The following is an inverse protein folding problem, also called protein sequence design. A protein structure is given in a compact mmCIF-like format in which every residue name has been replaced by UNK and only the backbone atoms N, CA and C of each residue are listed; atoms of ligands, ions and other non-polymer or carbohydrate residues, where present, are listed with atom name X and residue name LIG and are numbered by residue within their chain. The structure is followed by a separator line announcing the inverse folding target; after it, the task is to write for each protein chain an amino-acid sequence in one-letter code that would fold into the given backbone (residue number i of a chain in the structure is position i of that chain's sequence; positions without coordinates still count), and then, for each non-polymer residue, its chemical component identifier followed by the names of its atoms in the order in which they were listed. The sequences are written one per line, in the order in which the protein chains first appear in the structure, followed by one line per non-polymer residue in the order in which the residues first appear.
data_IF_689932485895
#
_entry.id   IF_689932485895
#
_cell.length_a   1.000
_cell.length_b   1.000
_cell.length_c   1.000
_cell.angle_alpha   90.00
_cell.angle_beta   90.00
_cell.angle_gamma   90.00
#
_symmetry.space_group_name_H-M   'P 1'
#
loop_
_entity.id
_entity.type
_entity.pdbx_description
1 polymer ?
#
# COMPACT_ATOMS: atom_id res chain seq x y z
N UNK A 1 -2.29 -18.42 -7.72
CA UNK A 1 -1.72 -17.98 -6.48
C UNK A 1 -0.03 -17.65 -7.53
N UNK A 2 -0.03 -17.12 -8.25
CA UNK A 2 1.13 -16.79 -9.09
C UNK A 2 2.00 -15.65 -8.69
N UNK A 3 3.39 -16.05 -8.15
CA UNK A 3 4.67 -15.18 -7.55
C UNK A 3 5.24 -14.64 -8.78
N UNK A 4 5.35 -13.34 -9.40
CA UNK A 4 6.22 -12.54 -10.27
C UNK A 4 7.40 -12.34 -9.45
N UNK A 5 8.39 -13.14 -9.83
CA UNK A 5 9.61 -12.63 -9.19
C UNK A 5 10.18 -11.88 -10.48
N UNK A 6 10.67 -10.38 -9.57
CA UNK A 6 11.08 -9.77 -10.43
C UNK A 6 12.87 -9.92 -10.98
N UNK A 7 13.19 -10.19 -11.67
CA UNK A 7 14.41 -10.89 -11.98
C UNK A 7 15.11 -9.54 -12.52
N UNK A 8 16.30 -8.57 -11.46
CA UNK A 8 17.54 -8.09 -11.88
C UNK A 8 17.80 -8.71 -12.79
N UNK A 9 17.90 -7.66 -13.89
CA UNK A 9 18.83 -7.80 -15.21
C UNK A 9 20.40 -7.43 -14.66
N UNK A 10 21.47 -7.93 -14.48
CA UNK A 10 22.62 -7.80 -14.47
C UNK A 10 23.43 -6.69 -15.17
N UNK A 11 23.68 -5.38 -15.24
CA UNK A 11 24.44 -4.79 -16.02
C UNK A 11 25.98 -5.79 -16.75
N UNK A 12 26.13 -6.06 -17.42
CA UNK A 12 27.55 -6.53 -17.56
C UNK A 12 28.48 -5.53 -18.22
N UNK A 13 28.84 -4.85 -17.33
CA UNK A 13 30.29 -3.83 -17.52
C UNK A 13 31.19 -4.34 -18.23
N UNK A 14 31.29 -5.03 -19.35
CA UNK A 14 32.31 -5.49 -20.40
C UNK A 14 33.23 -4.63 -20.49
N UNK A 15 34.34 -4.24 -19.81
CA UNK A 15 35.56 -3.84 -20.21
C UNK A 15 36.18 -4.52 -21.65
N UNK A 16 36.11 -3.64 -22.32
CA UNK A 16 36.48 -4.18 -23.62
C UNK A 16 37.90 -3.64 -24.09
N UNK A 17 38.58 -4.57 -23.73
CA UNK A 17 39.90 -4.62 -24.36
C UNK A 17 40.33 -4.14 -25.91
N UNK A 18 41.15 -2.83 -25.52
CA UNK A 18 41.73 -2.85 -27.37
C UNK A 18 42.86 -2.89 -27.30
N UNK A 19 43.24 -4.81 -27.65
CA UNK A 19 44.08 -5.27 -28.11
C UNK A 19 44.22 -5.37 -29.62
N UNK A 20 45.06 -4.48 -30.66
CA UNK A 20 44.81 -5.50 -32.05
C UNK A 20 44.81 -3.90 -33.00
N UNK A 21 45.26 -3.09 -32.95
CA UNK A 21 45.42 -1.81 -34.41
C UNK A 21 46.97 -2.20 -34.78
N UNK A 22 46.58 -3.31 -36.01
CA UNK A 22 47.61 -3.56 -37.03
C UNK A 22 47.90 -2.31 -38.24
N UNK A 23 48.86 -1.24 -38.16
CA UNK A 23 48.27 -0.71 -39.48
C UNK A 23 49.67 -0.59 -40.31
N UNK A 24 49.16 -1.11 -41.69
CA UNK A 24 50.00 -1.49 -42.77
C UNK A 24 49.63 -0.40 -43.70
N UNK A 25 50.28 0.39 -44.07
CA UNK A 25 49.95 1.81 -45.31
C UNK A 25 49.01 2.55 -44.99
N UNK A 26 49.33 2.92 -43.44
CA UNK A 26 48.58 4.48 -43.15
C UNK A 26 46.93 4.92 -43.31
N UNK A 27 46.17 3.70 -43.26
CA UNK A 27 44.91 3.42 -43.07
C UNK A 27 44.68 2.13 -41.86
N UNK A 28 44.30 2.86 -40.72
CA UNK A 28 44.14 2.12 -39.58
C UNK A 28 42.74 0.90 -40.09
N UNK A 29 43.13 -0.19 -40.04
CA UNK A 29 42.11 -1.20 -40.46
C UNK A 29 41.63 -1.65 -39.04
N UNK A 30 40.31 -1.02 -38.94
CA UNK A 30 39.02 -1.36 -37.72
C UNK A 30 39.48 -3.56 -38.21
N UNK A 31 39.32 -4.11 -36.94
CA UNK A 31 38.94 -5.35 -36.85
C UNK A 31 37.48 -5.91 -37.39
N UNK A 32 37.47 -6.69 -38.34
CA UNK A 32 36.44 -7.03 -38.92
C UNK A 32 35.56 -7.24 -38.02
N UNK A 33 35.59 -8.22 -36.95
CA UNK A 33 34.80 -8.93 -35.54
C UNK A 33 34.26 -7.84 -35.06
N UNK A 34 35.23 -6.45 -35.05
CA UNK A 34 34.61 -5.09 -34.16
C UNK A 34 33.67 -4.53 -34.65
N UNK A 35 34.16 -4.26 -36.48
CA UNK A 35 32.43 -3.98 -37.36
C UNK A 35 31.38 -4.72 -37.22
N UNK A 36 31.60 -5.89 -36.82
CA UNK A 36 30.31 -7.22 -37.16
C UNK A 36 29.34 -6.82 -35.40
N UNK A 37 30.55 -7.01 -34.65
CA UNK A 37 29.89 -6.67 -33.37
C UNK A 37 29.16 -5.40 -33.16
N UNK A 38 29.91 -3.92 -33.98
CA UNK A 38 29.19 -3.15 -33.64
C UNK A 38 27.81 -3.22 -34.84
N UNK A 39 27.86 -3.22 -35.76
CA UNK A 39 26.32 -3.62 -35.77
C UNK A 39 25.47 -4.19 -35.90
N UNK A 40 25.97 -5.57 -35.03
CA UNK A 40 24.75 -6.24 -34.23
C UNK A 40 24.19 -5.55 -33.50
N UNK A 41 25.42 -4.67 -32.54
CA UNK A 41 24.72 -3.90 -31.17
C UNK A 41 24.00 -2.63 -32.05
N UNK A 42 24.04 -2.53 -33.47
CA UNK A 42 23.15 -1.29 -33.67
C UNK A 42 21.87 -1.71 -34.43
N UNK A 43 22.39 -3.11 -35.22
CA UNK A 43 20.56 -3.50 -35.26
C UNK A 43 19.91 -4.04 -33.94
N UNK A 44 20.27 -4.56 -32.74
CA UNK A 44 19.79 -4.96 -31.36
C UNK A 44 19.31 -4.05 -30.63
N UNK A 45 19.76 -2.52 -31.03
CA UNK A 45 19.32 -0.86 -30.67
C UNK A 45 18.55 -0.77 -31.48
N UNK A 46 18.35 -0.62 -32.80
CA UNK A 46 17.19 -0.39 -33.27
C UNK A 46 15.76 -1.45 -33.25
N UNK A 47 16.08 -2.79 -32.67
CA UNK A 47 14.73 -3.66 -32.50
C UNK A 47 14.28 -3.01 -31.11
N UNK A 48 15.09 -2.82 -30.19
CA UNK A 48 15.09 -1.80 -29.08
C UNK A 48 14.26 -0.75 -28.85
N UNK A 49 14.50 0.06 -29.70
CA UNK A 49 13.95 1.31 -30.43
C UNK A 49 12.40 0.76 -30.74
N UNK A 50 12.25 -0.50 -31.49
CA UNK A 50 11.27 -0.65 -32.28
C UNK A 50 10.30 -0.49 -31.21
N UNK A 51 10.50 -2.15 -30.23
CA UNK A 51 9.71 -2.53 -29.64
C UNK A 51 9.57 -1.86 -28.17
N UNK A 52 9.24 -0.78 -28.24
CA UNK A 52 8.85 -0.13 -26.94
C UNK A 52 7.76 0.33 -26.90
N UNK A 53 7.28 1.33 -25.54
CA UNK A 53 6.06 1.43 -25.34
C UNK A 53 5.11 2.34 -26.63
N UNK A 54 6.57 3.28 -27.15
CA UNK A 54 5.84 4.71 -28.60
C UNK A 54 6.00 3.29 -29.43
N UNK A 55 5.86 2.07 -29.84
CA UNK A 55 5.22 1.50 -30.86
C UNK A 55 3.99 1.57 -31.13
N UNK A 56 3.44 1.04 -29.99
CA UNK A 56 1.37 0.99 -29.63
C UNK A 56 1.11 2.02 -29.54
N UNK A 57 1.93 3.41 -29.52
CA UNK A 57 1.72 5.23 -30.04
C UNK A 57 2.18 5.56 -31.28
N UNK A 58 2.89 4.80 -32.03
CA UNK A 58 3.14 5.12 -33.61
C UNK A 58 1.84 4.16 -34.50
N UNK A 59 1.93 3.17 -34.17
CA UNK A 59 0.92 2.20 -34.28
C UNK A 59 -0.44 2.29 -34.30
N UNK A 60 -0.98 3.47 -33.54
CA UNK A 60 -2.18 4.16 -33.18
C UNK A 60 -2.43 5.68 -34.37
N UNK A 61 -1.33 6.07 -35.26
CA UNK A 61 -1.54 6.86 -36.65
C UNK A 61 -1.09 6.20 -37.48
N UNK A 62 -1.89 5.36 -38.18
CA UNK A 62 -1.95 4.84 -39.40
C UNK A 62 -1.70 5.88 -40.51
N UNK A 63 -0.69 5.87 -41.03
CA UNK A 63 -0.36 6.24 -42.28
C UNK A 63 -1.61 7.19 -42.68
N UNK A 64 -2.96 6.11 -43.15
CA UNK A 64 -3.75 6.49 -44.11
C UNK A 64 -4.97 7.49 -43.09
N UNK A 65 -4.60 7.72 -42.01
CA UNK A 65 -5.34 8.75 -40.67
C UNK A 65 -4.71 10.18 -40.87
N UNK A 66 -3.62 10.60 -41.47
CA UNK A 66 -3.17 11.87 -41.64
C UNK A 66 -2.73 12.24 -43.34
N UNK A 67 -3.71 11.01 -44.27
CA UNK A 67 -3.54 11.80 -45.61
C UNK A 67 -4.56 12.72 -46.28
N UNK A 68 -5.83 13.15 -44.70
CA UNK A 68 -6.47 14.28 -45.11
C UNK A 68 -5.14 15.75 -44.81
N UNK A 69 -4.19 15.74 -44.35
CA UNK A 69 -3.60 17.00 -44.43
C UNK A 69 -2.39 16.95 -45.63
N UNK A 70 -2.78 15.83 -46.55
CA UNK A 70 -2.24 16.55 -47.75
C UNK A 70 -2.82 17.14 -48.48
N UNK A 71 -3.96 17.85 -48.88
CA UNK A 71 -4.03 19.03 -49.15
C UNK A 71 -5.88 19.06 -48.74
N UNK A 72 -6.59 19.82 -49.35
CA UNK A 72 -8.14 20.63 -49.07
C UNK A 72 -8.87 19.74 -49.45
N UNK A 73 -8.64 18.66 -51.11
CA UNK A 73 -9.19 17.98 -51.28
C UNK A 73 -9.14 16.58 -50.99
N UNK A 74 -8.72 16.34 -50.08
CA UNK A 74 -8.12 15.00 -49.23
C UNK A 74 -8.81 15.36 -47.97
N UNK A 75 -8.98 16.27 -47.21
CA UNK A 75 -9.64 16.24 -46.68
C UNK A 75 -11.56 16.38 -46.39
N UNK A 76 -11.59 17.21 -48.06
CA UNK A 76 -13.06 16.72 -48.31
C UNK A 76 -13.63 15.34 -48.54
N UNK A 77 -12.31 14.33 -48.69
CA UNK A 77 -12.76 13.10 -49.35
C UNK A 77 -12.68 12.09 -47.80
N UNK A 78 -12.13 12.97 -46.79
CA UNK A 78 -12.25 12.52 -45.42
C UNK A 78 -13.47 13.04 -44.36
N UNK A 79 -13.39 13.90 -44.82
CA UNK A 79 -15.13 14.46 -43.93
C UNK A 79 -16.14 13.46 -44.40
N UNK A 80 -16.29 13.28 -46.00
CA UNK A 80 -17.06 12.47 -46.41
C UNK A 80 -16.97 10.59 -46.08
N UNK A 81 -15.72 10.43 -45.86
CA UNK A 81 -16.03 9.09 -45.19
C UNK A 81 -16.16 9.25 -43.83
N UNK A 82 -15.83 9.80 -42.73
CA UNK A 82 -16.80 10.30 -42.01
C UNK A 82 -17.73 10.27 -41.72
N UNK A 83 -18.56 11.48 -41.93
CA UNK A 83 -20.08 11.41 -42.35
C UNK A 83 -20.42 9.93 -42.95
N UNK A 84 -20.35 8.96 -44.17
CA UNK A 84 -20.64 7.82 -44.25
C UNK A 84 -20.21 6.93 -43.02
N UNK A 85 -19.36 7.04 -42.24
CA UNK A 85 -19.45 5.98 -40.82
C UNK A 85 -20.48 6.40 -39.87
N UNK A 86 -20.58 7.82 -39.64
CA UNK A 86 -21.52 8.01 -39.15
C UNK A 86 -22.87 7.65 -38.97
N UNK A 87 -23.63 7.92 -40.45
CA UNK A 87 -24.21 7.35 -40.77
C UNK A 87 -24.73 5.99 -40.51
N UNK A 88 -23.65 5.00 -41.04
CA UNK A 88 -23.77 3.82 -40.66
C UNK A 88 -23.64 3.31 -39.67
N UNK A 89 -23.04 3.99 -38.86
CA UNK A 89 -23.37 3.83 -37.25
C UNK A 89 -24.78 4.05 -36.49
N UNK A 90 -25.18 4.69 -36.83
CA UNK A 90 -26.64 6.00 -36.21
C UNK A 90 -27.84 4.90 -37.21
N UNK A 91 -27.50 4.86 -38.49
CA UNK A 91 -28.13 3.65 -38.87
C UNK A 91 -28.87 2.25 -38.70
N UNK A 92 -27.79 1.92 -38.18
CA UNK A 92 -27.63 0.37 -37.78
C UNK A 92 -28.52 0.29 -35.96
N UNK A 93 -28.49 1.31 -35.06
CA UNK A 93 -28.47 2.11 -33.92
C UNK A 93 -29.87 2.43 -33.86
N UNK A 94 -30.93 2.01 -33.85
CA UNK A 94 -32.24 2.51 -33.71
C UNK A 94 -32.64 2.91 -32.76
N UNK A 95 -32.94 4.55 -32.80
CA UNK A 95 -32.78 5.50 -31.54
C UNK A 95 -34.17 4.56 -30.46
N UNK A 96 -33.84 5.02 -29.41
CA UNK A 96 -34.71 4.26 -28.33
C UNK A 96 -35.97 5.23 -28.46
N UNK A 97 -37.04 4.17 -28.06
CA UNK A 97 -38.38 5.43 -28.15
C UNK A 97 -38.63 6.54 -27.04
N UNK A 98 -37.53 6.01 -25.45
CA UNK A 98 -37.45 6.85 -25.05
C UNK A 98 -35.99 7.69 -24.67
N UNK A 99 -35.42 8.37 -25.69
CA UNK A 99 -33.98 8.37 -25.31
C UNK A 99 -33.62 8.91 -23.93
N UNK A 100 -34.06 10.04 -23.27
CA UNK A 100 -33.96 10.15 -22.17
C UNK A 100 -34.05 9.30 -20.89
N UNK A 101 -34.48 8.07 -20.58
CA UNK A 101 -34.65 7.12 -20.21
C UNK A 101 -33.40 6.10 -20.05
N UNK A 102 -33.27 5.65 -21.63
CA UNK A 102 -32.05 4.94 -21.83
C UNK A 102 -30.94 5.56 -21.38
N UNK A 103 -31.09 6.75 -21.91
CA UNK A 103 -29.21 7.94 -20.90
C UNK A 103 -29.19 7.38 -19.36
N UNK A 104 -30.79 7.51 -18.75
CA UNK A 104 -30.42 7.49 -17.29
C UNK A 104 -30.48 5.86 -16.73
N UNK A 105 -30.54 5.00 -17.84
CA UNK A 105 -30.58 4.11 -17.34
C UNK A 105 -29.17 3.30 -16.92
N UNK A 106 -29.38 2.44 -15.67
CA UNK A 106 -27.53 2.69 -15.09
C UNK A 106 -27.33 1.33 -16.05
N UNK A 107 -26.14 1.33 -16.46
CA UNK A 107 -25.22 0.42 -16.99
C UNK A 107 -25.04 -0.83 -16.26
N UNK A 108 -24.63 -1.90 -17.12
CA UNK A 108 -24.45 -3.41 -16.57
C UNK A 108 -23.00 -3.10 -15.49
N UNK A 109 -22.60 -1.90 -16.19
CA UNK A 109 -21.05 -2.01 -15.06
C UNK A 109 -21.12 -1.05 -13.87
N UNK A 110 -22.24 -0.20 -13.85
CA UNK A 110 -22.51 0.28 -12.62
C UNK A 110 -23.72 -0.69 -11.40
N UNK A 111 -24.32 -1.44 -12.53
CA UNK A 111 -25.30 -2.55 -11.22
C UNK A 111 -24.23 -3.27 -10.69
N UNK A 112 -23.38 -3.77 -11.36
CA UNK A 112 -22.13 -4.68 -10.99
C UNK A 112 -21.32 -4.28 -9.30
N UNK A 113 -21.04 -2.80 -9.86
CA UNK A 113 -20.50 -1.91 -9.00
C UNK A 113 -20.90 -2.17 -7.99
N UNK A 114 -22.51 -1.38 -7.60
CA UNK A 114 -23.63 -1.17 -6.50
C UNK A 114 -23.53 -2.76 -5.90
N UNK A 115 -23.56 -4.03 -6.26
CA UNK A 115 -23.84 -5.11 -6.04
C UNK A 115 -22.63 -5.75 -4.98
N UNK A 116 -21.47 -5.15 -5.58
CA UNK A 116 -20.25 -5.12 -5.16
C UNK A 116 -20.29 -4.25 -3.41
N UNK A 117 -20.58 -3.09 -4.19
CA UNK A 117 -20.55 -2.18 -3.09
C UNK A 117 -21.59 -2.81 -1.72
N UNK A 118 -22.97 -3.51 -1.83
CA UNK A 118 -23.84 -3.93 -1.46
C UNK A 118 -23.40 -4.91 -0.34
N UNK A 119 -22.52 -6.03 -0.82
CA UNK A 119 -22.19 -7.35 -0.22
C UNK A 119 -20.83 -6.81 0.61
N UNK A 120 -20.35 -5.71 0.15
CA UNK A 120 -19.23 -4.96 1.41
C UNK A 120 -20.00 -4.23 2.46
N UNK A 121 -21.34 -3.73 2.46
CA UNK A 121 -22.12 -3.11 3.29
C UNK A 121 -22.67 -4.30 4.46
N UNK A 122 -22.63 -5.88 3.97
CA UNK A 122 -23.44 -6.16 4.25
C UNK A 122 -22.25 -6.90 5.21
N UNK A 123 -21.05 -7.35 4.46
CA UNK A 123 -19.69 -8.08 5.30
C UNK A 123 -19.71 -7.01 6.40
N UNK A 124 -20.01 -5.95 6.60
CA UNK A 124 -19.35 -4.76 7.64
C UNK A 124 -20.45 -4.81 8.70
N UNK A 125 -21.52 -4.85 8.38
CA UNK A 125 -22.89 -5.12 9.64
C UNK A 125 -22.95 -6.48 9.68
N UNK A 126 -22.32 -7.38 9.37
CA UNK A 126 -22.05 -8.75 9.60
C UNK A 126 -21.15 -8.67 11.12
N UNK A 127 -20.06 -8.23 10.42
CA UNK A 127 -18.66 -8.47 11.31
C UNK A 127 -19.10 -7.12 12.63
N UNK A 128 -19.77 -5.83 12.80
CA UNK A 128 -20.39 -5.32 13.43
C UNK A 128 -21.17 -6.26 14.56
N UNK A 129 -21.95 -7.17 13.98
CA UNK A 129 -23.18 -7.54 15.37
C UNK A 129 -22.36 -8.74 15.64
N UNK A 130 -21.28 -9.83 15.19
CA UNK A 130 -20.44 -10.58 15.77
C UNK A 130 -19.63 -10.04 16.93
N UNK A 131 -19.17 -8.62 16.65
CA UNK A 131 -18.37 -8.13 17.50
C UNK A 131 -19.08 -7.37 18.52
N UNK A 132 -20.24 -6.78 18.50
CA UNK A 132 -21.41 -6.92 19.68
C UNK A 132 -21.48 -7.81 20.57
N UNK A 133 -21.82 -9.00 19.84
CA UNK A 133 -22.50 -10.13 20.41
C UNK A 133 -21.03 -11.18 21.08
N UNK A 134 -19.99 -10.50 21.03
CA UNK A 134 -18.64 -11.28 21.56
C UNK A 134 -18.45 -10.42 22.86
N UNK A 135 -18.49 -9.14 22.76
CA UNK A 135 -18.58 -8.13 23.77
C UNK A 135 -20.02 -8.22 24.89
N UNK A 136 -20.75 -8.61 24.51
CA UNK A 136 -22.19 -8.56 25.64
C UNK A 136 -21.81 -10.09 26.24
N UNK A 137 -21.43 -10.89 25.26
CA UNK A 137 -20.91 -12.29 25.96
C UNK A 137 -19.76 -12.23 26.86
N UNK A 138 -18.99 -11.41 26.59
CA UNK A 138 -17.77 -10.92 27.40
C UNK A 138 -18.22 -10.37 28.80
N UNK A 139 -18.88 -9.87 28.23
CA UNK A 139 -19.34 -8.51 30.11
C UNK A 139 -20.20 -9.49 30.70
N UNK A 140 -21.11 -10.52 29.87
CA UNK A 140 -22.16 -11.19 30.78
C UNK A 140 -21.20 -12.48 31.47
N UNK A 141 -19.71 -12.72 31.20
CA UNK A 141 -19.09 -13.65 31.63
C UNK A 141 -18.61 -13.14 32.89
N UNK A 142 -17.96 -11.88 32.47
CA UNK A 142 -17.28 -10.95 33.54
C UNK A 142 -18.34 -10.82 34.93
N UNK A 143 -19.62 -10.00 34.70
CA UNK A 143 -20.26 -10.10 35.62
C UNK A 143 -20.65 -11.26 36.41
N UNK A 144 -20.79 -12.42 35.71
CA UNK A 144 -21.10 -13.77 36.40
C UNK A 144 -19.80 -14.10 37.41
N UNK A 145 -18.41 -13.78 36.97
CA UNK A 145 -17.39 -14.12 37.63
C UNK A 145 -17.23 -13.25 38.80
N UNK A 146 -17.43 -11.77 38.38
CA UNK A 146 -17.47 -10.44 39.88
C UNK A 146 -18.69 -11.46 40.59
N UNK A 147 -19.94 -11.70 40.08
CA UNK A 147 -20.74 -11.99 41.30
C UNK A 147 -20.80 -13.64 41.95
N UNK A 148 -19.67 -13.94 41.38
CA UNK A 148 -18.78 -15.16 42.64
C UNK A 148 -17.71 -14.68 43.21
N UNK A 149 -17.05 -13.89 43.00
CA UNK A 149 -15.94 -13.15 44.05
C UNK A 149 -16.77 -12.33 45.28
N UNK A 150 -17.77 -11.50 44.54
CA UNK A 150 -18.90 -11.13 45.46
C UNK A 150 -19.44 -11.73 46.86
N UNK A 151 -19.68 -12.83 45.46
CA UNK A 151 -20.58 -14.47 47.01
C UNK A 151 -19.40 -14.70 47.66
N UNK A 152 -18.12 -14.77 47.30
CA UNK A 152 -17.33 -15.77 47.99
C UNK A 152 -16.87 -14.57 49.32
N UNK A 153 -16.40 -13.45 49.12
CA UNK A 153 -15.91 -12.39 49.95
C UNK A 153 -17.31 -12.24 50.78
N UNK A 154 -18.85 -12.26 50.44
CA UNK A 154 -19.70 -12.24 51.53
C UNK A 154 -19.84 -13.63 52.55
N UNK A 155 -19.08 -14.85 51.63
CA UNK A 155 -18.86 -15.71 52.57
C UNK A 155 -17.75 -16.74 53.24
N UNK A 156 -16.78 -15.65 52.84
CA UNK A 156 -15.58 -15.74 53.65
C UNK A 156 -15.54 -15.08 55.05
N UNK A 157 -16.37 -14.19 55.57
CA UNK A 157 -16.47 -12.83 56.06
C UNK A 157 -16.72 -14.05 57.70
N UNK A 158 -16.62 -15.40 57.58
CA UNK A 158 -16.39 -16.30 58.86
C UNK A 158 -15.47 -17.25 58.48
N UNK A 159 -14.64 -17.51 57.78
CA UNK A 159 -13.60 -18.68 57.91
C UNK A 159 -12.30 -17.99 57.81
N UNK A 160 -11.28 -17.48 57.90
CA UNK A 160 -9.82 -17.52 57.90
C UNK A 160 -9.24 -17.47 56.40
N UNK A 161 -9.45 -16.49 56.08
CA UNK A 161 -8.14 -15.31 55.23
C UNK A 161 -8.61 -14.43 56.19
N UNK A 162 -6.69 -14.45 56.92
CA UNK A 162 -5.94 -12.86 57.40
C UNK A 162 -5.50 -12.10 55.95
N UNK A 163 -6.47 -11.31 55.37
CA UNK A 163 -6.33 -9.82 55.09
C UNK A 163 -6.06 -9.36 56.32
N UNK A 164 -4.79 -8.66 56.54
CA UNK A 164 -4.64 -7.58 56.94
C UNK A 164 -4.98 -6.22 56.30
N UNK A 165 -6.44 -5.98 56.77
CA UNK A 165 -6.51 -4.46 56.28
C UNK A 165 -5.72 -3.63 57.28
N UNK A 166 -5.07 -2.88 56.48
CA UNK A 166 -4.35 -1.78 56.99
C UNK A 166 -5.36 -0.74 58.21
N UNK A 167 -5.45 -0.88 59.17
CA UNK A 167 -6.52 -0.40 59.89
C UNK A 167 -5.42 1.26 59.55
N UNK A 168 -6.57 2.56 59.98
CA UNK A 168 -6.07 3.24 60.02
C UNK A 168 -5.39 3.86 60.99
N UNK A 169 -5.04 2.85 62.22
CA UNK A 169 -3.89 2.83 63.10
C UNK A 169 -2.54 2.57 62.77
N UNK A 170 -2.49 1.31 61.59
CA UNK A 170 -1.47 0.78 61.05
C UNK A 170 -0.44 2.43 60.03
N UNK A 171 -1.30 2.70 59.63
CA UNK A 171 -1.30 3.60 58.73
C UNK A 171 -0.60 4.79 59.54
N UNK A 172 -1.14 5.48 61.26
CA UNK A 172 -0.13 5.96 61.55
C UNK A 172 0.85 6.10 61.82
N UNK A 173 0.99 4.72 62.11
CA UNK A 173 2.48 4.12 62.90
C UNK A 173 3.72 3.86 62.10
N UNK A 174 3.04 3.53 60.81
CA UNK A 174 3.81 4.05 59.60
C UNK A 174 4.50 5.19 58.84
N UNK A 175 3.62 6.35 59.50
CA UNK A 175 3.97 7.84 59.75
C UNK A 175 4.83 8.00 60.24
N UNK A 176 4.66 7.71 61.72
CA UNK A 176 5.77 8.19 62.67
C UNK A 176 7.22 6.84 62.62
N UNK A 177 6.96 6.26 61.96
CA UNK A 177 8.22 5.57 61.71
C UNK A 177 9.40 5.99 60.24
N UNK A 178 8.02 6.70 59.40
CA UNK A 178 8.72 7.13 58.36
C UNK A 178 9.74 8.42 58.59
N UNK A 179 8.73 9.25 59.83
CA UNK A 179 9.20 10.34 60.66
C UNK A 179 10.52 10.15 61.03
N UNK A 180 10.74 9.17 61.87
CA UNK A 180 11.61 8.94 62.32
C UNK A 180 12.94 8.57 62.05
N UNK A 181 12.40 7.87 60.93
CA UNK A 181 13.92 7.95 59.87
C UNK A 181 14.21 8.66 59.23
N UNK A 182 13.25 9.79 58.77
CA UNK A 182 13.64 10.85 57.98
C UNK A 182 14.70 11.67 59.34
N UNK A 183 14.14 11.51 60.17
CA UNK A 183 15.19 12.07 61.42
C UNK A 183 16.67 11.71 62.02
N UNK A 184 16.70 10.49 61.39
CA UNK A 184 17.95 9.60 61.35
C UNK A 184 18.73 9.63 60.55
N UNK A 185 17.85 10.18 58.87
CA UNK A 185 19.22 10.43 57.78
C UNK A 185 19.36 11.64 58.06
N UNK A 186 18.70 12.88 58.61
CA UNK A 186 18.87 13.96 58.86
C UNK A 186 20.12 14.13 59.67
N UNK A 187 20.37 13.34 60.64
CA UNK A 187 21.27 13.01 61.38
C UNK A 187 23.03 12.57 60.75
N UNK A 188 22.44 11.69 60.09
CA UNK A 188 23.79 11.16 59.27
C UNK A 188 24.04 11.93 58.42
N UNK A 189 23.15 12.97 57.70
CA UNK A 189 23.65 13.57 56.42
C UNK A 189 24.70 14.95 57.14
N UNK A 190 23.85 15.15 58.51
CA UNK A 190 24.89 16.22 59.23
C UNK A 190 26.59 15.40 59.66
N UNK A 191 26.03 14.79 60.34
CA UNK A 191 27.26 13.66 60.29
C UNK A 191 27.91 14.06 59.53
N UNK A 192 27.94 13.17 58.06
CA UNK A 192 28.49 12.79 56.82
C UNK A 192 29.12 14.10 56.49
N UNK A 193 28.72 15.82 56.33
CA UNK A 193 28.53 17.14 56.08
C UNK A 193 29.70 17.58 57.66
N UNK A 194 29.57 17.13 58.51
CA UNK A 194 30.49 17.20 59.50
C UNK A 194 31.63 16.72 59.47
N UNK A 195 32.20 15.52 58.76
CA UNK A 195 32.74 14.67 58.78
C UNK A 195 33.68 14.86 57.41
N UNK A 196 33.42 15.91 56.24
CA UNK A 196 33.57 16.06 55.24
C UNK A 196 34.22 17.43 55.48
N UNK A 197 34.06 18.11 56.24
CA UNK A 197 34.52 19.63 56.31
C UNK A 197 35.69 19.41 57.76
N UNK A 198 36.28 18.38 58.11
CA UNK A 198 37.54 18.59 58.55
C UNK A 198 38.40 18.17 58.00
N UNK A 199 38.40 17.57 56.76
CA UNK A 199 40.46 17.90 56.25
C UNK A 199 40.95 19.21 56.04
#
# INVERSE_FOLDING_TARGET
MCRRLFGLVPLSSGIRGLAGFGSVLGTGTVPSDLLRTLQEELQEEECRKQSGIGETLRHCIRQSDLDHLEGPEADAVHLQKLDSMVESLFSRIPLPEEPMKAALEPTEEELKKNDECEVLKEAVREQYRRQRAAKAAEEARLARAMKRYDAASGNEATSDTTEHVDTPNDTVELRQQIDAMKRQLAKLEKLLNSKAGSE
#
